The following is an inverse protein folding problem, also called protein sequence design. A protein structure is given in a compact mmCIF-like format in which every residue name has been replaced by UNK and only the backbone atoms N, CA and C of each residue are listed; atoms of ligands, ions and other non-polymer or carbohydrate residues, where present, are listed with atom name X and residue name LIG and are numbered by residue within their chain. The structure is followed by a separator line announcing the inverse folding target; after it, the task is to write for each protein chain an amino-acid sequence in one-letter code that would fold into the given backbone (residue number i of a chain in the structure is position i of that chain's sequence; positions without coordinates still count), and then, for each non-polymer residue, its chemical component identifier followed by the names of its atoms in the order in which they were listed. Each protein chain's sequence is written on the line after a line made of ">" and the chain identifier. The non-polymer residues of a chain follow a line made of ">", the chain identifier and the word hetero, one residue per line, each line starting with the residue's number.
data_IF_264664062355
#
_entry.id   IF_264664062355
#
_cell.length_a   1.000
_cell.length_b   1.000
_cell.length_c   1.000
_cell.angle_alpha   90.00
_cell.angle_beta   90.00
_cell.angle_gamma   90.00
#
_symmetry.space_group_name_H-M   'P 1'
#
loop_
_entity.id
_entity.type
_entity.pdbx_description
1 polymer ?
#
# COMPACT_ATOMS: atom_id res chain seq x y z
N UNK A 1 12.81 -22.47 17.39
CA UNK A 1 11.53 -22.11 15.80
C UNK A 1 12.09 -21.22 15.11
N UNK A 2 12.84 -21.12 14.14
CA UNK A 2 13.58 -19.95 13.09
C UNK A 2 11.92 -20.23 12.07
N UNK A 3 11.03 -20.15 12.43
CA UNK A 3 9.94 -20.34 11.07
C UNK A 3 9.27 -18.81 10.84
N UNK A 4 9.50 -18.92 9.74
CA UNK A 4 9.42 -16.99 9.10
C UNK A 4 7.96 -17.67 8.23
N UNK A 5 7.42 -16.51 8.17
CA UNK A 5 5.85 -16.49 8.12
C UNK A 5 5.36 -15.73 6.41
N UNK A 6 4.82 -16.02 5.68
CA UNK A 6 4.77 -15.05 4.70
C UNK A 6 3.13 -15.35 4.70
N UNK A 7 2.37 -14.09 4.23
CA UNK A 7 0.91 -13.72 4.79
C UNK A 7 0.24 -13.13 2.76
N UNK A 8 -0.56 -14.22 2.13
CA UNK A 8 -0.91 -14.06 0.81
C UNK A 8 -2.48 -14.01 1.01
N UNK A 9 -2.95 -13.73 2.46
CA UNK A 9 -4.70 -13.65 2.57
C UNK A 9 -5.04 -12.19 2.15
N UNK A 10 -6.02 -11.79 1.69
CA UNK A 10 -6.46 -10.22 1.61
C UNK A 10 -7.97 -10.15 3.07
N UNK A 11 -7.90 -8.92 2.28
CA UNK A 11 -8.90 -7.89 3.30
C UNK A 11 -9.14 -8.08 4.99
N UNK A 12 -10.29 -7.93 5.49
CA UNK A 12 -9.98 -7.72 6.87
C UNK A 12 -9.33 -8.99 7.50
N UNK A 13 -9.83 -10.11 7.56
CA UNK A 13 -8.89 -11.21 8.01
C UNK A 13 -7.49 -11.11 8.07
N UNK A 14 -6.70 -10.09 6.96
CA UNK A 14 -5.27 -10.06 6.70
C UNK A 14 -4.75 -10.35 7.91
N UNK A 15 -5.09 -8.52 8.74
CA UNK A 15 -4.73 -8.89 10.29
C UNK A 15 -5.04 -9.42 10.97
N UNK A 16 -6.00 -9.94 11.39
CA UNK A 16 -6.62 -10.83 12.19
C UNK A 16 -5.73 -11.88 12.41
N UNK A 17 -5.59 -12.58 11.19
CA UNK A 17 -4.50 -13.80 11.26
C UNK A 17 -3.34 -13.74 11.30
N UNK A 18 -2.59 -12.29 10.61
CA UNK A 18 -1.71 -12.04 11.04
C UNK A 18 -0.68 -11.76 12.75
N UNK A 19 -1.48 -10.74 13.62
CA UNK A 19 -1.88 -10.06 14.73
C UNK A 19 -1.60 -11.79 15.50
N UNK A 20 -2.12 -12.51 15.79
CA UNK A 20 -2.43 -14.17 15.93
C UNK A 20 -0.89 -14.50 15.96
N UNK A 21 -0.09 -14.63 15.20
CA UNK A 21 1.35 -14.97 14.69
C UNK A 21 2.20 -14.07 15.25
N UNK A 22 2.16 -13.38 14.94
CA UNK A 22 2.78 -11.95 15.76
C UNK A 22 3.06 -12.10 17.83
N UNK A 23 1.88 -12.41 18.02
CA UNK A 23 1.50 -11.92 19.49
C UNK A 23 2.28 -13.51 19.93
N UNK A 24 2.19 -14.06 18.82
CA UNK A 24 3.09 -16.23 19.41
C UNK A 24 4.26 -16.27 19.27
N UNK A 25 5.33 -14.77 18.85
CA UNK A 25 6.34 -14.21 18.47
C UNK A 25 6.78 -14.64 17.17
N UNK A 26 6.05 -14.87 16.06
CA UNK A 26 6.19 -15.12 14.86
C UNK A 26 6.57 -13.97 13.94
N UNK A 27 7.59 -14.34 12.95
CA UNK A 27 7.93 -13.09 12.04
C UNK A 27 7.73 -13.24 10.74
N UNK A 28 7.10 -11.93 10.34
CA UNK A 28 6.77 -12.24 8.78
C UNK A 28 7.76 -11.52 7.87
N UNK A 29 8.33 -12.18 7.02
CA UNK A 29 9.10 -11.68 5.65
C UNK A 29 8.01 -10.71 4.46
N UNK A 30 8.40 -10.03 3.68
CA UNK A 30 7.94 -9.26 2.19
C UNK A 30 7.98 -11.05 1.73
N UNK A 31 6.67 -11.21 0.81
CA UNK A 31 6.06 -11.80 -0.46
C UNK A 31 6.23 -11.24 -1.55
N UNK A 32 7.32 -11.10 -2.06
CA UNK A 32 7.55 -10.28 -3.42
C UNK A 32 7.05 -10.94 -4.87
N UNK A 33 6.02 -11.13 -5.62
CA UNK A 33 6.34 -11.70 -7.07
C UNK A 33 7.45 -11.52 -7.58
N UNK A 34 7.73 -12.59 -8.29
CA UNK A 34 8.86 -12.83 -9.51
C UNK A 34 8.80 -11.71 -10.63
N UNK A 35 7.62 -11.37 -10.95
CA UNK A 35 7.52 -10.52 -12.08
C UNK A 35 7.64 -9.05 -11.85
N UNK A 36 7.85 -8.81 -10.12
CA UNK A 36 7.50 -7.40 -9.49
C UNK A 36 8.90 -6.89 -10.12
N UNK A 37 8.91 -5.77 -10.26
CA UNK A 37 10.54 -4.39 -10.37
C UNK A 37 10.34 -3.93 -9.29
N UNK A 38 11.54 -3.99 -8.49
CA UNK A 38 11.69 -3.31 -7.53
C UNK A 38 13.05 -2.42 -7.78
N UNK A 39 12.69 -0.64 -7.91
CA UNK A 39 14.10 0.07 -8.40
C UNK A 39 15.19 0.12 -7.42
N UNK A 40 16.22 1.21 -7.12
CA UNK A 40 17.57 1.44 -6.63
C UNK A 40 16.68 1.83 -5.39
N UNK A 41 17.63 1.45 -3.98
CA UNK A 41 17.72 2.41 -3.18
C UNK A 41 15.94 2.44 -2.24
N UNK A 42 15.08 1.19 -2.69
CA UNK A 42 13.80 0.74 -2.21
C UNK A 42 14.02 0.34 -0.74
N UNK A 43 13.88 0.61 -0.12
CA UNK A 43 13.32 0.03 1.18
C UNK A 43 11.83 -0.32 1.68
N UNK A 44 11.99 -1.86 1.99
CA UNK A 44 10.78 -2.97 2.36
C UNK A 44 10.84 -3.55 3.57
N UNK A 45 9.71 -2.99 4.25
CA UNK A 45 9.73 -3.23 5.57
C UNK A 45 9.13 -5.09 5.67
N UNK A 46 8.42 -5.44 6.56
CA UNK A 46 8.10 -6.74 7.29
C UNK A 46 6.31 -7.37 6.45
N UNK A 47 6.74 -8.58 6.09
CA UNK A 47 4.83 -8.83 5.73
C UNK A 47 4.55 -8.11 4.43
N UNK A 48 5.49 -7.72 4.09
CA UNK A 48 4.52 -6.85 2.79
C UNK A 48 4.36 -7.69 1.74
N UNK A 49 2.88 -7.74 1.06
CA UNK A 49 2.81 -8.33 -0.02
C UNK A 49 2.83 -7.80 -1.08
N UNK A 50 3.93 -7.90 -2.44
CA UNK A 50 4.05 -6.92 -3.62
C UNK A 50 3.25 -8.18 -4.79
N UNK A 51 2.09 -7.46 -5.66
CA UNK A 51 1.44 -8.68 -6.19
C UNK A 51 2.34 -8.83 -8.05
N UNK A 52 1.88 -9.44 -8.46
CA UNK A 52 2.76 -9.45 -9.83
C UNK A 52 2.76 -8.08 -10.95
N UNK A 53 3.37 -7.99 -11.87
CA UNK A 53 4.04 -6.79 -12.80
C UNK A 53 3.59 -5.42 -11.88
N UNK A 54 3.73 -5.04 -10.42
CA UNK A 54 3.90 -4.45 -9.60
C UNK A 54 5.21 -3.62 -9.92
N UNK A 55 5.24 -2.31 -9.93
CA UNK A 55 6.59 -1.20 -10.51
C UNK A 55 6.86 -0.45 -8.53
N UNK A 56 7.72 -0.68 -8.39
CA UNK A 56 8.30 0.16 -7.06
C UNK A 56 9.39 1.15 -7.71
N UNK A 57 9.42 2.01 -8.25
CA UNK A 57 10.42 2.83 -8.69
C UNK A 57 11.56 3.35 -7.18
N UNK A 58 12.52 3.53 -7.75
CA UNK A 58 13.66 4.26 -7.10
C UNK A 58 13.23 5.14 -6.08
N UNK A 59 14.05 4.83 -4.71
CA UNK A 59 14.02 5.63 -3.08
C UNK A 59 12.78 5.48 -2.73
N UNK A 60 11.91 4.51 -3.09
CA UNK A 60 10.52 4.38 -2.31
C UNK A 60 11.00 3.97 -0.90
N UNK A 61 9.95 3.96 -0.23
CA UNK A 61 10.17 3.33 1.71
C UNK A 61 8.42 3.41 2.02
N UNK A 62 8.65 1.47 1.98
CA UNK A 62 7.60 0.93 2.23
C UNK A 62 7.39 0.45 3.64
N UNK A 63 6.84 0.63 4.61
CA UNK A 63 6.51 -0.01 5.69
C UNK A 63 6.31 -1.26 5.64
N UNK A 64 5.69 -1.60 7.05
CA UNK A 64 5.27 -2.91 7.25
C UNK A 64 3.70 -3.15 7.08
N UNK A 65 3.93 -4.73 6.38
CA UNK A 65 2.25 -5.14 6.38
C UNK A 65 1.31 -4.56 5.41
N UNK A 66 2.07 -4.33 4.21
CA UNK A 66 1.56 -3.44 3.37
C UNK A 66 0.70 -4.68 2.33
N UNK A 67 -0.37 -4.73 1.51
CA UNK A 67 -1.09 -5.73 0.58
C UNK A 67 -1.25 -4.46 -0.62
N UNK A 68 0.08 -4.77 -1.28
CA UNK A 68 -0.07 -3.80 -2.91
C UNK A 68 -0.27 -5.30 -4.07
N UNK A 69 -1.35 -4.95 -4.37
CA UNK A 69 -1.64 -6.10 -5.53
C UNK A 69 -0.95 -5.84 -7.25
N UNK A 70 -1.49 -6.84 -8.03
CA UNK A 70 -0.84 -7.02 -9.22
C UNK A 70 -1.16 -5.42 -9.46
N UNK A 71 0.28 -5.24 -11.00
CA UNK A 71 0.17 -4.18 -12.00
C UNK A 71 -0.69 -2.74 -11.28
N UNK A 72 0.30 -2.49 -9.98
CA UNK A 72 0.12 -1.53 -9.34
C UNK A 72 1.58 -1.01 -9.58
N UNK A 73 1.90 0.73 -9.58
CA UNK A 73 2.71 1.83 -9.94
C UNK A 73 3.01 2.54 -8.52
N UNK A 74 3.74 2.38 -8.15
CA UNK A 74 4.52 3.21 -6.61
C UNK A 74 5.69 3.90 -7.72
N UNK A 75 5.47 5.27 -7.88
CA UNK A 75 6.39 6.04 -7.74
C UNK A 75 7.77 6.14 -7.56
N UNK A 76 8.68 6.83 -7.71
CA UNK A 76 9.62 7.65 -7.21
C UNK A 76 9.65 8.38 -6.03
N UNK A 77 10.49 8.36 -4.81
CA UNK A 77 10.82 9.11 -3.59
C UNK A 77 9.21 8.92 -2.91
N UNK A 78 8.23 8.05 -3.28
CA UNK A 78 6.72 7.60 -2.44
C UNK A 78 7.11 7.16 -1.11
N UNK A 79 6.43 7.65 -0.10
CA UNK A 79 6.85 7.33 1.45
C UNK A 79 5.04 5.97 1.76
N UNK A 80 5.28 5.46 2.22
CA UNK A 80 3.75 4.28 2.60
C UNK A 80 4.27 4.12 3.79
N UNK A 81 3.33 4.36 4.86
CA UNK A 81 3.01 3.79 6.18
C UNK A 81 2.75 2.29 5.96
N UNK A 82 2.48 1.89 7.15
CA UNK A 82 2.25 0.26 7.42
C UNK A 82 0.40 0.48 7.16
N UNK A 83 0.45 -1.03 7.14
CA UNK A 83 -1.01 -1.95 7.03
C UNK A 83 -1.52 -1.53 6.18
N UNK A 84 -1.17 -0.52 5.05
CA UNK A 84 -1.93 0.05 3.87
C UNK A 84 -2.65 -1.38 3.01
N UNK A 85 -3.44 -1.44 2.38
CA UNK A 85 -3.77 -2.07 1.42
C UNK A 85 -4.27 -1.21 -0.05
N UNK A 86 -3.32 -1.50 -0.95
CA UNK A 86 -3.37 -0.91 -2.15
C UNK A 86 -3.56 -2.06 -3.33
N UNK A 87 -5.12 -2.40 -4.04
CA UNK A 87 -5.79 -2.95 -4.99
C UNK A 87 -5.12 -2.41 -6.52
N UNK A 88 -5.24 -3.32 -7.21
CA UNK A 88 -4.79 -3.45 -8.61
C UNK A 88 -4.69 -2.25 -9.20
N UNK A 89 -4.05 -1.86 -10.00
CA UNK A 89 -4.02 -0.97 -10.99
C UNK A 89 -3.79 0.58 -10.50
N UNK A 90 -3.62 0.80 -8.90
CA UNK A 90 -3.28 1.47 -8.45
C UNK A 90 -1.65 2.67 -9.08
N UNK A 91 -2.22 3.64 -8.99
CA UNK A 91 -0.77 4.46 -10.17
C UNK A 91 -0.77 5.66 -8.47
N UNK A 92 0.45 5.54 -8.11
CA UNK A 92 1.37 6.66 -7.06
C UNK A 92 2.06 7.33 -7.68
N UNK A 93 1.69 8.09 -8.07
CA UNK A 93 2.84 9.28 -8.87
C UNK A 93 3.88 9.69 -7.84
N UNK A 94 5.20 10.06 -8.11
CA UNK A 94 6.18 10.80 -7.20
C UNK A 94 5.94 11.46 -6.31
N UNK A 95 6.72 11.41 -5.35
CA UNK A 95 6.68 12.48 -4.18
C UNK A 95 5.98 12.14 -2.94
N UNK A 96 4.96 11.30 -3.43
CA UNK A 96 3.63 10.92 -2.13
C UNK A 96 4.03 10.17 -1.28
N UNK A 97 3.20 10.94 -0.06
CA UNK A 97 3.15 10.44 1.34
C UNK A 97 1.77 9.53 1.63
N UNK A 98 1.85 8.72 1.92
CA UNK A 98 0.85 7.33 2.44
C UNK A 98 0.67 7.14 3.81
N UNK A 99 0.09 7.10 4.84
CA UNK A 99 -0.10 6.80 5.95
C UNK A 99 -0.15 5.85 6.25
N UNK A 100 -1.02 5.40 7.39
CA UNK A 100 -1.31 4.03 7.50
C UNK A 100 -2.74 3.28 7.66
N UNK A 101 -3.23 2.25 7.30
CA UNK A 101 -4.40 1.70 7.54
C UNK A 101 -4.99 2.06 6.56
N UNK A 102 -4.56 2.63 5.13
CA UNK A 102 -5.73 2.92 4.13
C UNK A 102 -6.18 1.93 2.79
N UNK A 103 -6.85 2.03 2.81
CA UNK A 103 -7.67 1.62 1.49
C UNK A 103 -7.88 2.14 0.38
N UNK A 104 -7.00 1.27 -0.43
CA UNK A 104 -6.86 2.46 -2.12
C UNK A 104 -7.24 1.24 -2.88
N UNK A 105 -8.29 1.83 -3.43
CA UNK A 105 -8.99 0.72 -4.60
C UNK A 105 -8.99 0.92 -5.94
N UNK A 106 -9.20 0.22 -6.52
CA UNK A 106 -8.83 -0.70 -8.34
C UNK A 106 -8.74 0.65 -9.09
N UNK A 107 -7.76 1.11 -10.10
CA UNK A 107 -7.61 1.80 -10.39
C UNK A 107 -7.56 3.28 -10.01
N UNK A 108 -7.24 3.55 -8.90
CA UNK A 108 -6.87 5.50 -8.30
C UNK A 108 -5.47 5.76 -8.96
N UNK A 109 -6.05 6.47 -9.26
CA UNK A 109 -4.45 7.79 -9.85
C UNK A 109 -4.42 8.42 -8.35
N UNK A 110 -3.13 8.53 -7.47
CA UNK A 110 -2.82 9.73 -6.65
C UNK A 110 -1.45 10.60 -7.43
N UNK A 111 -2.03 11.69 -7.74
CA UNK A 111 -1.50 12.73 -8.29
C UNK A 111 -0.25 12.89 -7.86
N UNK A 112 1.11 14.14 -7.97
CA UNK A 112 2.17 14.17 -7.67
C UNK A 112 2.10 15.04 -6.31
N UNK A 113 2.94 14.22 -5.11
CA UNK A 113 3.15 15.21 -3.96
C UNK A 113 1.93 15.70 -3.06
N UNK A 114 0.83 14.45 -3.06
CA UNK A 114 -0.37 14.58 -2.28
C UNK A 114 -0.19 13.72 -1.29
N UNK A 115 -0.56 14.09 0.06
CA UNK A 115 -0.53 13.46 1.62
C UNK A 115 -1.63 12.59 1.66
N UNK A 116 -1.33 11.24 1.90
CA UNK A 116 -2.72 10.64 2.37
C UNK A 116 -2.41 10.31 3.36
N UNK A 117 -3.53 10.88 4.81
CA UNK A 117 -3.47 10.63 6.38
C UNK A 117 -3.55 9.57 6.53
N UNK A 118 -3.63 8.87 8.14
CA UNK A 118 -4.04 7.67 8.11
C UNK A 118 -5.91 7.05 7.94
N UNK A 119 -6.14 5.65 8.00
CA UNK A 119 -6.84 5.34 8.23
C UNK A 119 -8.26 5.50 6.57
N UNK A 120 -7.83 5.68 5.74
CA UNK A 120 -8.39 6.90 4.31
C UNK A 120 -9.08 5.63 3.19
N UNK A 121 -10.05 5.86 2.96
CA UNK A 121 -10.70 5.34 1.94
C UNK A 121 -11.03 6.02 0.38
N UNK A 122 -9.49 5.45 -0.14
CA UNK A 122 -9.91 6.06 -1.72
C UNK A 122 -10.37 5.25 -3.08
N UNK A 123 -11.56 5.71 -3.27
CA UNK A 123 -12.35 5.08 -4.41
C UNK A 123 -11.89 4.20 -5.58
N UNK A 124 -12.52 3.37 -6.06
CA UNK A 124 -12.01 2.90 -7.38
C UNK A 124 -12.14 4.14 -8.58
N UNK A 125 -11.08 3.81 -9.57
CA UNK A 125 -11.25 4.68 -10.39
C UNK A 125 -11.06 6.27 -10.18
N UNK A 126 -10.57 6.49 -9.11
CA UNK A 126 -10.62 8.11 -8.68
C UNK A 126 -9.09 9.05 -8.55
N UNK A 127 -9.61 10.30 -9.00
CA UNK A 127 -8.05 10.46 -9.60
C UNK A 127 -7.94 11.68 -8.35
N UNK A 128 -7.26 11.89 -7.52
CA UNK A 128 -6.63 12.36 -5.93
C UNK A 128 -5.79 13.58 -6.58
N UNK A 129 -6.15 14.68 -6.34
CA UNK A 129 -5.20 16.07 -6.41
C UNK A 129 -5.14 16.82 -5.66
N UNK A 130 -5.18 16.42 -4.17
CA UNK A 130 -5.55 17.39 -3.04
C UNK A 130 -5.07 16.56 -2.19
N UNK A 131 -4.42 16.12 -1.06
CA UNK A 131 -4.32 16.43 0.27
C UNK A 131 -5.72 15.59 1.02
N UNK A 132 -5.47 14.59 1.45
CA UNK A 132 -6.68 13.97 2.56
C UNK A 132 -6.22 13.59 3.71
N UNK A 133 -7.33 14.09 4.36
CA UNK A 133 -7.22 13.96 5.81
C UNK A 133 -7.63 12.30 6.51
N UNK A 134 -7.18 12.12 7.52
CA UNK A 134 -7.20 10.90 8.35
C UNK A 134 -8.66 10.60 8.57
N UNK A 135 -8.92 9.48 8.42
CA UNK A 135 -10.77 9.05 8.27
C UNK A 135 -11.57 9.61 7.39
N UNK A 136 -10.99 9.82 6.50
CA UNK A 136 -11.62 10.56 5.34
C UNK A 136 -12.01 9.49 3.75
N UNK A 137 -13.48 9.39 3.20
CA UNK A 137 -13.59 8.51 2.37
C UNK A 137 -13.70 9.43 1.16
N UNK A 138 -12.55 9.20 0.25
CA UNK A 138 -12.75 10.08 -1.32
C UNK A 138 -12.78 9.18 -2.08
N UNK A 139 -13.81 10.03 -3.33
CA UNK A 139 -13.73 9.17 -4.49
C UNK A 139 -14.49 10.42 -5.92
N UNK A 140 -14.06 9.76 -6.89
CA UNK A 140 -14.37 10.60 -8.33
C UNK A 140 -13.17 11.06 -8.84
N UNK A 141 -13.31 11.81 -10.05
CA UNK A 141 -12.58 12.37 -10.89
C UNK A 141 -12.82 14.19 -11.20
N UNK A 142 -12.26 14.63 -10.71
CA UNK A 142 -11.42 14.63 -9.45
C UNK A 142 -11.74 14.09 -8.40
N UNK A 143 -11.44 13.55 -7.57
CA UNK A 143 -11.88 13.32 -6.31
C UNK A 143 -12.33 14.53 -5.21
N UNK A 144 -13.11 13.38 -4.30
CA UNK A 144 -14.34 14.65 -3.40
C UNK A 144 -14.36 13.92 -2.17
N UNK A 145 -14.22 14.75 -1.00
CA UNK A 145 -14.77 13.52 0.01
C UNK A 145 -16.70 13.74 0.36
N UNK A 146 -16.47 12.33 0.54
CA UNK A 146 -18.23 11.96 0.61
C UNK A 146 -18.44 12.41 2.54
N UNK A 147 -19.35 12.73 2.06
CA UNK A 147 -19.88 13.40 3.90
C UNK A 147 -20.85 12.45 4.09
#
# INVERSE_FOLDING_TARGET
>A
NEDVFICSIGGKSRRICMNLILEKGGEFIPLIHKTARIGSNVFLGKGNMIGAFTTVASNAHIGDYNFIQSYTIIGHDVEIGDWNRIDSHVMCIGGIKIGNHNMIHTSAVLNHNVEIGDDTHIGACSFVTRNVENESTVFGNPARRLM
#
